data_IF_494611597416
#
_entry.id   IF_494611597416
#
_cell.length_a   1.000
_cell.length_b   1.000
_cell.length_c   1.000
_cell.angle_alpha   90.00
_cell.angle_beta   90.00
_cell.angle_gamma   90.00
#
_symmetry.space_group_name_H-M   'P 1'
#
loop_
_entity.id
_entity.type
_entity.pdbx_description
1 polymer ?
#
# COMPACT_ATOMS: atom_id res chain seq x y z
N UNK A 1 -8.93 -4.81 -6.51
CA UNK A 1 -9.35 -3.58 -5.81
C UNK A 1 -9.63 -3.73 -4.20
N UNK A 2 -8.48 -3.59 -3.20
CA UNK A 2 -9.02 -3.59 -1.82
C UNK A 2 -9.00 -2.47 -1.49
N UNK A 3 -9.97 -1.75 -1.28
CA UNK A 3 -10.54 -0.35 -0.59
C UNK A 3 -9.55 -0.48 0.93
N UNK A 4 -8.77 0.07 1.24
CA UNK A 4 -8.04 0.12 2.32
C UNK A 4 -9.29 1.17 2.74
N UNK A 5 -10.38 1.11 3.30
CA UNK A 5 -10.76 2.04 3.96
C UNK A 5 -9.93 2.36 5.33
N UNK A 6 -9.39 3.84 5.73
CA UNK A 6 -8.79 4.33 6.84
C UNK A 6 -9.71 4.46 7.66
N UNK A 7 -10.34 3.49 8.49
CA UNK A 7 -11.32 3.95 9.34
C UNK A 7 -10.51 4.24 10.57
N UNK A 8 -10.74 5.80 10.42
CA UNK A 8 -10.86 6.47 11.76
C UNK A 8 -11.67 6.56 12.73
N UNK A 9 -11.70 5.32 13.57
CA UNK A 9 -12.87 5.01 14.63
C UNK A 9 -12.39 6.53 15.84
N UNK A 10 -12.78 7.95 15.57
CA UNK A 10 -12.98 8.46 16.47
C UNK A 10 -14.12 8.06 17.24
N UNK A 11 -14.08 7.50 18.73
CA UNK A 11 -15.08 7.39 19.01
C UNK A 11 -15.07 8.51 19.69
N UNK A 12 -16.06 9.39 19.50
CA UNK A 12 -16.92 10.29 20.34
C UNK A 12 -17.65 10.41 21.25
N UNK A 13 -16.44 9.79 22.28
CA UNK A 13 -17.24 10.11 23.86
C UNK A 13 -17.77 11.66 23.94
N UNK A 14 -18.80 12.26 23.97
CA UNK A 14 -19.35 13.39 24.31
C UNK A 14 -19.18 13.33 25.87
N UNK A 15 -18.25 13.65 26.29
CA UNK A 15 -17.47 15.03 27.81
C UNK A 15 -17.16 16.13 27.22
N UNK A 16 -17.76 16.96 27.85
CA UNK A 16 -17.64 18.73 28.03
C UNK A 16 -16.40 19.08 28.07
N UNK A 17 -16.57 19.25 26.36
CA UNK A 17 -15.15 19.59 26.59
C UNK A 17 -14.61 21.21 26.92
N UNK A 18 -14.17 21.48 28.23
CA UNK A 18 -13.82 22.33 28.12
C UNK A 18 -12.60 22.59 27.65
N UNK A 19 -12.81 24.20 27.12
CA UNK A 19 -11.30 24.70 25.99
C UNK A 19 -9.92 25.02 26.98
N UNK A 20 -9.34 23.81 27.12
CA UNK A 20 -8.51 24.19 28.35
C UNK A 20 -6.91 23.36 27.12
N UNK A 21 -6.49 24.29 26.67
CA UNK A 21 -5.21 24.10 26.15
C UNK A 21 -4.31 22.71 26.96
N UNK A 22 -3.65 21.61 26.80
CA UNK A 22 -2.55 21.00 27.31
C UNK A 22 -2.88 19.85 26.93
N UNK A 23 -2.50 18.99 27.65
CA UNK A 23 -2.11 17.20 27.32
C UNK A 23 -3.28 16.56 27.81
N UNK A 24 -4.19 16.09 27.43
CA UNK A 24 -5.32 15.06 27.64
C UNK A 24 -4.45 13.91 27.47
N UNK A 25 -4.88 13.19 28.76
CA UNK A 25 -4.72 11.53 28.84
C UNK A 25 -5.90 11.21 29.28
N UNK A 26 -5.77 9.54 28.49
CA UNK A 26 -6.78 8.48 28.52
C UNK A 26 -6.09 7.45 29.30
N UNK A 27 -6.90 6.43 30.24
CA UNK A 27 -6.33 5.69 30.41
C UNK A 27 -7.31 4.03 30.14
N UNK A 28 -6.69 2.86 30.02
CA UNK A 28 -7.81 1.54 29.93
C UNK A 28 -8.11 1.10 30.83
N UNK A 29 -8.97 0.01 30.82
CA UNK A 29 -9.45 -0.45 32.17
C UNK A 29 -8.29 -1.06 33.40
N UNK A 30 -7.27 -1.28 32.42
CA UNK A 30 -6.33 -1.89 33.52
C UNK A 30 -4.79 -1.41 34.01
N UNK A 31 -5.52 0.23 33.99
CA UNK A 31 -4.77 1.40 34.75
C UNK A 31 -3.71 1.93 33.84
N UNK A 32 -3.57 1.40 32.80
CA UNK A 32 -2.21 1.59 31.35
C UNK A 32 -2.72 2.79 30.66
N UNK A 33 -1.52 3.54 30.27
CA UNK A 33 -1.63 4.80 29.44
C UNK A 33 -2.49 3.91 28.30
N UNK A 34 -3.97 4.71 27.88
CA UNK A 34 -4.71 4.65 26.43
C UNK A 34 -3.90 6.14 25.20
N UNK A 35 -3.74 7.15 25.74
CA UNK A 35 -3.55 8.02 24.91
C UNK A 35 -2.64 9.29 25.70
N UNK A 36 -1.97 9.99 24.83
CA UNK A 36 -1.55 11.14 25.69
C UNK A 36 -1.84 12.35 24.14
N UNK A 37 -2.32 13.19 24.17
CA UNK A 37 -3.37 13.71 23.20
C UNK A 37 -3.40 15.39 23.53
N UNK A 38 -2.07 16.16 22.94
CA UNK A 38 -2.17 17.62 22.78
C UNK A 38 -2.89 18.21 22.27
N UNK A 39 -3.89 19.76 22.89
CA UNK A 39 -4.88 20.16 22.20
C UNK A 39 -3.95 21.97 22.59
N UNK A 40 -4.76 22.84 21.81
CA UNK A 40 -4.35 24.39 21.67
C UNK A 40 -5.67 24.51 21.16
N UNK A 41 -6.47 25.34 21.42
CA UNK A 41 -7.68 26.22 21.12
C UNK A 41 -8.90 25.12 21.00
N UNK A 42 -8.39 24.08 21.37
CA UNK A 42 -9.67 22.85 21.69
C UNK A 42 -9.51 22.33 20.58
N UNK A 43 -8.08 21.73 19.51
CA UNK A 43 -7.88 21.19 18.48
C UNK A 43 -6.24 20.22 18.96
N UNK A 44 -6.55 19.15 18.48
CA UNK A 44 -5.20 18.62 18.77
C UNK A 44 -4.25 19.50 17.78
N UNK A 45 -2.95 19.33 18.33
CA UNK A 45 -2.14 20.28 17.90
C UNK A 45 -0.69 20.19 18.57
N UNK A 46 1.06 19.42 17.91
CA UNK A 46 1.45 18.71 18.41
C UNK A 46 1.22 17.13 18.27
N UNK A 47 1.99 16.59 18.60
CA UNK A 47 2.48 15.15 19.30
C UNK A 47 1.28 14.54 19.89
N UNK A 48 0.55 13.79 19.24
CA UNK A 48 -0.39 12.54 19.61
C UNK A 48 0.15 11.00 20.23
N UNK A 49 -0.56 10.51 20.81
CA UNK A 49 0.79 9.15 21.04
C UNK A 49 -0.55 8.31 21.43
N UNK A 50 -0.96 7.12 21.18
CA UNK A 50 -1.43 6.24 21.55
C UNK A 50 -0.78 5.12 22.15
N UNK A 51 -1.66 3.79 22.90
CA UNK A 51 -0.77 2.87 23.30
C UNK A 51 -1.71 1.83 23.14
N UNK A 52 -1.02 0.70 23.21
CA UNK A 52 -2.24 -0.53 23.47
C UNK A 52 -2.17 -1.22 24.72
N UNK A 53 -3.03 -1.81 24.85
CA UNK A 53 -3.60 -2.37 26.17
C UNK A 53 -2.35 -3.17 27.08
N UNK A 54 -1.49 -3.60 26.49
CA UNK A 54 -0.16 -4.00 27.19
C UNK A 54 0.84 -2.49 27.92
N UNK A 55 0.57 -1.70 27.09
CA UNK A 55 1.50 -0.16 27.81
C UNK A 55 2.60 0.02 26.10
N UNK A 56 2.58 -0.62 25.62
CA UNK A 56 3.14 -0.32 24.55
C UNK A 56 2.66 0.96 23.30
N UNK A 57 3.59 1.68 22.85
CA UNK A 57 3.21 2.86 21.44
C UNK A 57 2.23 1.73 20.62
N UNK A 58 1.32 2.09 19.64
CA UNK A 58 0.61 1.86 19.00
C UNK A 58 0.70 2.56 17.63
N UNK A 59 0.24 4.05 17.98
CA UNK A 59 0.74 5.47 17.60
C UNK A 59 1.16 6.50 17.53
N UNK A 60 1.82 7.17 17.02
CA UNK A 60 2.23 8.57 17.31
C UNK A 60 2.42 9.47 16.08
N UNK A 61 1.83 10.58 16.12
CA UNK A 61 1.32 11.55 15.24
C UNK A 61 1.24 13.07 15.14
N UNK A 62 1.71 13.75 14.75
CA UNK A 62 1.70 14.89 14.55
C UNK A 62 0.86 16.12 13.96
N UNK A 63 0.05 16.58 14.69
CA UNK A 63 -1.10 17.28 13.93
C UNK A 63 -0.85 18.68 14.49
N UNK A 64 -1.52 19.51 13.31
CA UNK A 64 -1.81 20.82 13.37
C UNK A 64 -2.85 21.74 12.89
N UNK A 65 -3.80 21.79 14.13
CA UNK A 65 -5.04 22.43 13.97
C UNK A 65 -6.19 21.36 13.63
N UNK A 66 -5.86 19.62 13.93
CA UNK A 66 -6.49 18.94 13.93
C UNK A 66 -6.36 18.09 13.07
N UNK A 67 -5.49 18.32 11.82
CA UNK A 67 -4.75 17.87 10.26
C UNK A 67 -3.51 17.65 10.81
N UNK A 68 -3.35 16.21 9.86
CA UNK A 68 -2.13 15.45 10.12
C UNK A 68 -0.77 16.34 9.37
N UNK A 69 0.07 16.86 10.38
CA UNK A 69 1.24 17.92 9.62
C UNK A 69 2.63 17.34 10.13
N UNK A 70 3.13 15.94 9.37
CA UNK A 70 4.71 15.38 9.50
C UNK A 70 4.35 13.76 9.94
N UNK A 71 5.47 13.48 10.81
CA UNK A 71 5.62 12.12 11.02
C UNK A 71 4.57 11.51 11.58
N UNK A 72 4.00 10.42 10.59
CA UNK A 72 2.83 9.24 11.52
C UNK A 72 3.27 7.64 12.20
N UNK A 73 3.95 7.39 12.81
CA UNK A 73 4.36 6.14 12.90
C UNK A 73 3.38 5.36 13.72
N UNK A 74 3.27 3.22 13.73
CA UNK A 74 2.88 2.99 13.82
C UNK A 74 3.73 1.94 14.46
N UNK A 75 3.03 1.32 15.32
CA UNK A 75 3.67 -0.47 15.84
C UNK A 75 3.12 -1.43 16.04
N UNK A 76 3.68 -2.42 15.73
CA UNK A 76 2.87 -3.70 15.94
C UNK A 76 2.85 -3.74 17.45
N UNK A 77 1.97 -4.89 17.95
CA UNK A 77 1.80 -5.40 19.53
C UNK A 77 3.04 -5.55 19.90
N UNK A 78 3.87 -6.47 19.03
CA UNK A 78 5.34 -7.19 19.81
C UNK A 78 6.39 -5.60 19.99
N UNK A 79 5.93 -4.22 19.69
CA UNK A 79 6.71 -3.09 19.78
C UNK A 79 7.69 -2.65 18.54
N UNK A 80 7.48 -3.54 17.28
CA UNK A 80 8.11 -3.50 16.37
C UNK A 80 7.83 -2.15 15.62
N UNK A 81 8.40 -1.55 14.71
CA UNK A 81 7.70 -0.26 13.83
C UNK A 81 6.78 -1.57 12.65
N UNK A 82 5.47 -0.51 12.48
CA UNK A 82 4.60 -1.34 11.77
C UNK A 82 4.80 -0.81 10.18
N UNK A 83 4.67 0.84 10.70
CA UNK A 83 5.06 2.00 9.22
C UNK A 83 5.12 3.15 10.17
N UNK A 84 5.98 4.10 8.47
CA UNK A 84 6.35 5.34 9.25
C UNK A 84 6.25 6.42 8.39
N UNK A 85 5.39 7.04 7.99
CA UNK A 85 5.01 7.72 7.24
C UNK A 85 5.01 8.82 7.25
N UNK A 86 5.04 9.95 6.26
CA UNK A 86 5.33 12.01 6.36
C UNK A 86 3.90 12.20 5.94
N UNK A 87 3.09 13.05 7.02
CA UNK A 87 2.17 13.66 6.02
C UNK A 87 2.15 15.12 6.05
N UNK A 88 1.45 15.97 5.17
CA UNK A 88 1.02 17.50 4.47
C UNK A 88 0.19 17.52 4.48
N UNK A 89 -1.19 18.66 5.31
CA UNK A 89 -2.01 19.17 5.31
C UNK A 89 -3.00 18.07 5.45
N UNK A 90 -2.51 16.45 6.24
CA UNK A 90 -4.19 15.31 5.99
C UNK A 90 -3.50 14.38 4.82
N UNK A 91 -2.81 14.75 3.68
CA UNK A 91 -2.26 13.78 2.87
C UNK A 91 -0.64 12.84 3.20
N UNK A 92 -0.70 11.77 2.64
CA UNK A 92 0.83 11.11 2.43
C UNK A 92 1.27 12.10 1.77
N UNK A 93 2.72 12.64 1.86
CA UNK A 93 3.53 13.23 1.22
C UNK A 93 5.17 12.78 1.75
N UNK A 94 5.87 12.52 0.44
CA UNK A 94 6.89 12.36 0.49
C UNK A 94 7.27 10.39 0.76
N UNK A 95 7.98 9.58 1.80
CA UNK A 95 8.36 8.54 1.40
C UNK A 95 7.74 7.80 3.06
N UNK A 96 6.94 6.98 2.33
CA UNK A 96 6.43 5.94 3.70
C UNK A 96 6.77 4.18 3.95
N UNK A 97 7.20 4.19 4.82
CA UNK A 97 7.46 2.90 4.91
C UNK A 97 7.00 1.80 5.88
N UNK A 98 6.54 0.76 5.06
CA UNK A 98 6.02 -0.38 6.22
C UNK A 98 7.26 -1.52 6.83
N UNK A 99 7.06 -2.27 7.57
CA UNK A 99 7.85 -3.28 8.00
C UNK A 99 6.73 -4.69 8.14
N UNK A 100 7.26 -6.02 8.81
CA UNK A 100 6.97 -6.96 9.48
C UNK A 100 6.80 -6.62 11.18
N UNK A 101 5.64 -7.86 11.22
CA UNK A 101 6.07 -7.78 12.91
C UNK A 101 7.55 -8.59 13.17
N UNK A 102 8.33 -8.86 11.85
CA UNK A 102 9.59 -9.19 12.23
C UNK A 102 11.07 -8.19 12.62
N UNK A 103 10.22 -6.53 12.03
CA UNK A 103 10.46 -5.94 12.06
C UNK A 103 11.38 -5.67 10.56
N UNK A 104 11.30 -6.42 9.24
CA UNK A 104 11.91 -6.41 8.48
C UNK A 104 11.30 -5.44 7.75
N UNK A 105 11.98 -4.32 6.73
CA UNK A 105 11.26 -3.70 5.73
C UNK A 105 10.39 -4.70 4.40
N UNK A 106 9.60 -3.80 4.52
CA UNK A 106 7.99 -4.92 3.62
C UNK A 106 7.94 -3.79 2.70
N UNK A 107 7.72 -2.34 2.79
CA UNK A 107 7.98 -1.58 1.36
C UNK A 107 8.47 -0.21 1.92
N UNK A 108 8.33 0.84 0.44
CA UNK A 108 8.95 1.81 0.53
C UNK A 108 8.32 2.63 -0.51
N UNK A 109 7.57 3.39 0.05
CA UNK A 109 6.52 4.17 -1.62
C UNK A 109 6.97 5.64 -0.94
N UNK A 110 6.92 6.63 -2.22
CA UNK A 110 6.90 8.20 -2.29
C UNK A 110 5.48 8.70 -3.27
N UNK A 111 5.42 9.39 -1.52
CA UNK A 111 3.92 9.98 -2.54
C UNK A 111 4.19 11.91 -2.58
N UNK A 112 2.89 12.09 -3.38
CA UNK A 112 3.21 13.34 -3.71
C UNK A 112 2.11 13.75 -3.40
N UNK A 113 1.23 14.88 -2.91
CA UNK A 113 -0.19 15.47 -2.20
C UNK A 113 -1.39 13.92 -2.72
N UNK A 114 -0.78 13.37 -1.48
CA UNK A 114 -1.55 11.80 -1.37
C UNK A 114 -1.12 10.94 -2.58
N UNK A 115 -0.19 10.81 -3.69
CA UNK A 115 -0.59 10.05 -4.80
C UNK A 115 0.83 9.30 -4.98
N UNK A 116 0.50 8.40 -5.18
CA UNK A 116 1.81 7.52 -5.31
C UNK A 116 2.54 8.50 -6.56
N UNK A 117 3.71 8.63 -6.35
CA UNK A 117 4.79 10.01 -7.07
C UNK A 117 6.32 9.60 -6.97
N UNK A 118 6.74 8.74 -7.50
CA UNK A 118 8.14 7.96 -7.48
C UNK A 118 8.37 6.62 -7.69
N UNK A 119 9.55 5.85 -7.19
CA UNK A 119 10.01 4.65 -6.94
C UNK A 119 9.10 3.98 -6.22
N UNK A 120 8.78 2.92 -6.19
CA UNK A 120 8.17 2.04 -5.37
C UNK A 120 9.18 0.65 -5.12
N UNK A 121 9.32 0.07 -4.04
CA UNK A 121 10.10 -0.95 -3.67
C UNK A 121 9.34 -1.66 -2.61
N UNK A 122 8.92 -2.92 -2.68
CA UNK A 122 8.84 -4.04 -2.24
C UNK A 122 9.69 -5.37 -1.60
N UNK A 123 9.25 -5.72 -0.39
CA UNK A 123 9.86 -6.81 -0.57
C UNK A 123 9.63 -8.50 0.43
N UNK A 124 9.53 -9.05 -0.08
CA UNK A 124 9.64 -10.60 0.95
C UNK A 124 10.28 -10.72 2.53
N UNK A 125 9.98 -11.14 3.17
CA UNK A 125 9.98 -11.44 4.97
C UNK A 125 11.83 -12.19 4.78
N UNK A 126 12.20 -12.53 3.50
CA UNK A 126 13.53 -13.53 3.45
C UNK A 126 14.71 -11.70 2.84
N UNK A 127 14.06 -10.82 2.97
CA UNK A 127 14.81 -9.37 2.61
C UNK A 127 15.23 -9.26 0.78
N UNK A 128 14.76 -10.41 0.27
CA UNK A 128 14.98 -10.37 -1.31
C UNK A 128 13.64 -9.60 -1.94
N UNK A 129 13.67 -8.78 -2.65
CA UNK A 129 12.86 -7.90 -3.49
C UNK A 129 11.92 -8.71 -4.48
N UNK A 130 10.35 -8.17 -3.65
CA UNK A 130 9.48 -8.47 -4.42
C UNK A 130 9.02 -8.24 -5.50
N UNK A 131 9.24 -6.53 -5.57
CA UNK A 131 8.54 -6.46 -6.77
C UNK A 131 9.52 -4.31 -6.20
N UNK A 132 9.47 -3.92 -7.84
CA UNK A 132 9.97 -2.90 -7.77
C UNK A 132 9.35 -1.91 -9.18
N UNK A 133 8.92 -0.06 -9.11
CA UNK A 133 8.91 0.21 -10.20
C UNK A 133 8.39 1.70 -9.83
N UNK A 134 8.05 2.46 -10.48
CA UNK A 134 7.93 4.18 -10.62
C UNK A 134 6.43 4.00 -10.93
N UNK A 135 6.17 4.94 -9.86
CA UNK A 135 4.59 5.79 -10.32
C UNK A 135 5.00 7.37 -10.52
N UNK A 136 3.74 8.09 -11.16
CA UNK A 136 3.56 9.26 -12.15
C UNK A 136 2.11 9.86 -11.27
N UNK A 137 1.97 10.60 -10.57
CA UNK A 137 0.51 10.76 -10.19
C UNK A 137 -0.53 10.08 -10.09
N UNK A 138 0.14 8.47 -9.23
CA UNK A 138 -0.42 7.49 -9.19
C UNK A 138 -0.96 6.54 -10.36
N UNK A 139 -0.45 6.65 -11.42
CA UNK A 139 -0.15 6.23 -12.63
C UNK A 139 1.14 5.30 -12.83
N UNK A 140 1.29 3.77 -13.13
CA UNK A 140 2.50 3.32 -13.42
C UNK A 140 3.34 3.75 -14.71
N UNK A 141 4.76 4.06 -14.18
CA UNK A 141 4.97 4.89 -15.02
C UNK A 141 6.44 3.57 -15.17
N UNK A 142 7.28 3.97 -16.79
CA UNK A 142 8.36 2.98 -16.62
C UNK A 142 8.62 1.38 -16.44
N UNK A 143 9.74 1.14 -16.16
CA UNK A 143 9.72 -0.36 -16.08
C UNK A 143 9.42 -1.01 -14.35
N UNK A 144 8.64 -1.72 -14.79
CA UNK A 144 8.55 -2.65 -13.53
C UNK A 144 8.77 -4.66 -13.53
N UNK A 145 9.13 -4.34 -12.08
CA UNK A 145 9.53 -5.51 -11.85
C UNK A 145 8.91 -6.55 -11.17
N UNK A 146 8.62 -7.62 -10.86
CA UNK A 146 8.30 -8.77 -9.74
C UNK A 146 9.29 -10.02 -9.95
N UNK A 147 9.83 -10.22 -8.64
CA UNK A 147 10.70 -11.65 -8.83
C UNK A 147 9.58 -12.46 -7.71
N UNK A 148 9.94 -13.88 -8.02
CA UNK A 148 10.18 -15.11 -7.24
C UNK A 148 10.43 -14.64 -5.91
N UNK A 149 10.60 -15.96 -4.64
CA UNK A 149 11.15 -15.24 -3.07
C UNK A 149 12.75 -15.63 -3.28
N UNK A 150 13.03 -16.21 -3.94
CA UNK A 150 14.43 -17.08 -4.57
C UNK A 150 14.86 -16.18 -5.45
N UNK A 151 14.50 -14.86 -6.07
CA UNK A 151 15.28 -13.86 -7.24
C UNK A 151 14.99 -13.71 -8.40
N UNK A 152 14.29 -15.02 -8.96
CA UNK A 152 14.24 -15.08 -10.66
C UNK A 152 13.13 -14.01 -10.46
N UNK A 153 12.80 -13.33 -12.30
CA UNK A 153 11.85 -12.81 -12.66
C UNK A 153 10.67 -13.40 -12.58
N UNK A 154 9.65 -13.14 -12.14
CA UNK A 154 7.99 -13.69 -12.33
C UNK A 154 7.61 -12.71 -13.00
N UNK A 155 7.84 -11.38 -13.19
CA UNK A 155 7.14 -10.94 -14.24
C UNK A 155 8.02 -9.10 -14.64
N UNK A 156 7.68 -8.87 -15.56
CA UNK A 156 8.37 -7.75 -16.00
C UNK A 156 7.04 -6.75 -17.07
N UNK A 157 7.04 -5.37 -17.18
CA UNK A 157 6.27 -4.38 -18.17
C UNK A 157 7.25 -3.51 -18.15
N UNK A 158 6.43 -2.93 -19.12
CA UNK A 158 6.89 -1.32 -19.41
C UNK A 158 5.94 -0.20 -19.42
N UNK A 159 5.55 0.31 -18.95
CA UNK A 159 4.10 1.23 -19.08
C UNK A 159 4.70 2.66 -19.21
N UNK A 160 3.11 3.36 -19.53
CA UNK A 160 3.56 5.09 -19.66
C UNK A 160 2.24 5.49 -19.49
N UNK A 161 2.13 6.21 -18.21
CA UNK A 161 0.54 6.61 -17.65
C UNK A 161 0.00 5.53 -17.55
N UNK A 162 0.02 4.17 -16.93
CA UNK A 162 -0.84 3.38 -16.55
C UNK A 162 -1.04 2.23 -18.12
N UNK A 163 -0.88 2.94 -18.31
CA UNK A 163 -0.85 1.79 -19.93
C UNK A 163 0.49 1.33 -20.70
N UNK A 164 0.46 -0.08 -21.15
CA UNK A 164 1.37 -0.98 -21.43
C UNK A 164 1.00 -2.32 -21.14
N UNK A 165 1.90 -3.66 -21.12
CA UNK A 165 1.69 -5.02 -20.76
C UNK A 165 2.99 -5.49 -20.23
N UNK A 166 1.67 -6.39 -19.10
CA UNK A 166 3.22 -7.10 -18.27
C UNK A 166 3.37 -7.96 -18.97
N UNK A 167 4.04 -9.00 -18.64
CA UNK A 167 4.99 -10.17 -18.57
C UNK A 167 5.47 -11.18 -17.91
N UNK A 168 4.28 -12.21 -17.61
CA UNK A 168 4.73 -12.86 -16.30
C UNK A 168 5.17 -14.30 -16.94
N UNK A 169 6.35 -14.79 -16.11
CA UNK A 169 6.82 -16.05 -16.11
C UNK A 169 6.87 -16.89 -15.17
N UNK A 170 6.81 -18.19 -15.30
CA UNK A 170 6.87 -19.29 -14.52
C UNK A 170 7.95 -19.34 -13.80
N UNK A 171 8.39 -19.99 -12.99
CA UNK A 171 8.97 -20.45 -11.60
C UNK A 171 10.41 -20.88 -12.65
N UNK A 172 9.88 -22.24 -13.86
CA UNK A 172 11.04 -22.69 -14.91
C UNK A 172 11.36 -21.64 -15.63
N UNK A 173 10.96 -20.38 -15.83
CA UNK A 173 11.17 -19.79 -16.90
C UNK A 173 10.13 -19.11 -18.38
N UNK A 174 9.49 -20.34 -18.27
CA UNK A 174 9.32 -20.09 -19.60
C UNK A 174 7.65 -18.70 -19.06
N UNK A 175 7.53 -18.11 -20.72
CA UNK A 175 6.38 -16.93 -20.63
C UNK A 175 5.62 -17.97 -20.04
N UNK A 176 4.11 -17.19 -19.17
CA UNK A 176 3.08 -17.96 -18.98
C UNK A 176 1.92 -17.21 -18.97
N UNK A 177 2.21 -15.65 -19.18
CA UNK A 177 1.02 -14.97 -18.87
C UNK A 177 1.45 -13.42 -19.93
N UNK A 178 0.35 -12.88 -20.54
CA UNK A 178 0.33 -11.44 -20.97
C UNK A 178 -0.73 -11.18 -20.73
N UNK A 179 -0.63 -9.55 -20.03
CA UNK A 179 -1.65 -8.85 -19.37
C UNK A 179 -1.63 -7.18 -19.61
N UNK A 180 -2.47 -6.65 -20.42
CA UNK A 180 -2.56 -5.83 -21.33
C UNK A 180 -3.29 -4.39 -19.96
N UNK A 181 -2.72 -3.46 -20.28
CA UNK A 181 -3.18 -2.12 -18.72
C UNK A 181 -3.72 -0.59 -19.88
N UNK A 182 -4.44 -0.26 -19.28
CA UNK A 182 -4.75 0.68 -19.25
C UNK A 182 -5.42 2.17 -18.26
N UNK A 183 -4.68 2.36 -18.18
CA UNK A 183 -4.86 3.42 -16.96
C UNK A 183 -4.81 3.11 -15.79
N UNK A 184 -3.83 1.99 -15.66
CA UNK A 184 -3.73 1.05 -14.20
C UNK A 184 -4.82 -0.44 -14.11
N UNK A 185 -5.74 -0.49 -15.27
CA UNK A 185 -6.88 -1.39 -15.22
C UNK A 185 -6.35 -2.34 -16.39
N UNK A 186 -6.73 -3.56 -16.18
CA UNK A 186 -6.58 -4.66 -17.59
C UNK A 186 -7.75 -4.36 -18.14
N UNK A 187 -7.27 -4.18 -19.17
CA UNK A 187 -8.15 -3.98 -20.82
C UNK A 187 -7.24 -4.29 -21.87
N UNK A 188 -8.06 -5.57 -22.61
CA UNK A 188 -7.53 -6.07 -23.54
C UNK A 188 -7.23 -7.46 -23.39
N UNK A 189 -7.07 -8.29 -24.59
CA UNK A 189 -6.90 -9.67 -24.52
C UNK A 189 -5.41 -10.47 -23.15
N UNK A 190 -6.07 -10.72 -22.04
CA UNK A 190 -4.57 -11.28 -21.11
C UNK A 190 -4.68 -13.23 -21.66
N UNK A 191 -3.42 -13.15 -22.38
CA UNK A 191 -3.31 -14.49 -22.57
C UNK A 191 -2.53 -15.12 -21.87
N UNK A 192 -2.78 -16.78 -21.79
CA UNK A 192 -1.95 -17.40 -21.13
C UNK A 192 -1.26 -18.80 -21.89
N UNK A 193 -0.33 -19.44 -21.96
CA UNK A 193 0.44 -19.87 -22.59
C UNK A 193 0.93 -21.68 -21.76
N UNK A 194 0.90 -22.49 -22.73
CA UNK A 194 1.73 -23.73 -22.34
C UNK A 194 3.04 -23.28 -22.18
N UNK A 195 4.12 -24.48 -21.96
CA UNK A 195 5.54 -23.87 -21.37
C UNK A 195 5.93 -24.30 -22.72
N UNK A 196 5.41 -24.81 -24.02
CA UNK A 196 6.18 -24.70 -25.26
C UNK A 196 5.37 -24.10 -26.00
N UNK A 197 5.01 -22.58 -25.57
CA UNK A 197 4.52 -21.27 -25.79
C UNK A 197 3.01 -21.33 -27.00
N UNK A 198 2.47 -22.33 -26.71
CA UNK A 198 0.99 -22.54 -27.62
C UNK A 198 -0.08 -21.68 -26.37
N UNK A 199 -1.04 -21.20 -27.17
CA UNK A 199 -2.19 -20.29 -26.10
C UNK A 199 -2.83 -21.31 -25.45
N UNK A 200 -2.76 -21.62 -24.39
CA UNK A 200 -3.79 -22.48 -23.42
C UNK A 200 -5.20 -21.52 -23.22
N UNK A 201 -5.46 -20.14 -22.63
CA UNK A 201 -6.59 -19.33 -22.63
C UNK A 201 -6.17 -18.31 -22.94
N UNK A 202 -7.63 -17.45 -23.51
CA UNK A 202 -7.92 -16.09 -23.41
C UNK A 202 -8.72 -15.49 -22.90
N UNK A 203 -8.83 -14.46 -22.20
CA UNK A 203 -9.48 -13.88 -21.20
C UNK A 203 -9.27 -12.48 -21.72
N UNK A 204 -10.58 -11.54 -22.30
CA UNK A 204 -10.61 -10.26 -22.42
C UNK A 204 -11.58 -9.37 -21.70
N UNK A 205 -10.97 -8.52 -21.57
CA UNK A 205 -11.04 -7.72 -20.45
C UNK A 205 -11.61 -5.82 -21.16
N UNK A 206 -12.33 -5.07 -20.20
CA UNK A 206 -13.14 -3.64 -20.61
C UNK A 206 -12.61 -3.13 -19.75
N UNK A 207 -11.87 -1.99 -19.21
CA UNK A 207 -11.75 -1.61 -17.73
C UNK A 207 -11.95 -2.25 -16.64
N UNK A 208 -11.39 -2.99 -16.90
CA UNK A 208 -11.00 -4.37 -15.59
C UNK A 208 -12.27 -5.30 -15.60
N UNK A 209 -13.34 -5.49 -16.08
CA UNK A 209 -14.36 -6.52 -16.53
C UNK A 209 -14.06 -7.53 -17.50
N UNK A 210 -14.64 -8.58 -16.79
CA UNK A 210 -14.12 -9.63 -18.02
C UNK A 210 -15.62 -9.66 -19.14
N UNK A 211 -15.16 -9.48 -20.09
CA UNK A 211 -16.07 -9.81 -21.53
C UNK A 211 -16.17 -10.64 -22.24
N UNK A 212 -15.03 -11.65 -22.34
CA UNK A 212 -15.48 -12.79 -23.18
C UNK A 212 -13.74 -13.83 -22.44
N UNK A 213 -14.64 -14.82 -22.33
CA UNK A 213 -13.57 -15.93 -22.54
C UNK A 213 -13.23 -16.99 -23.53
N UNK A 214 -12.02 -17.50 -23.71
CA UNK A 214 -11.89 -18.95 -24.84
C UNK A 214 -10.85 -19.62 -23.99
N UNK A 215 -11.52 -20.72 -23.41
CA UNK A 215 -10.62 -21.64 -22.73
C UNK A 215 -10.13 -22.79 -23.63
N UNK A 216 -10.28 -22.91 -25.15
CA UNK A 216 -9.33 -24.09 -26.27
C UNK A 216 -9.30 -22.79 -27.36
N UNK A 217 -8.43 -21.87 -26.93
CA UNK A 217 -8.19 -20.81 -28.70
C UNK A 217 -7.99 -21.33 -29.64
N UNK A 218 -7.12 -22.57 -30.11
CA UNK A 218 -6.94 -23.69 -30.87
C UNK A 218 -7.89 -24.15 -31.82
N UNK A 219 -8.86 -23.80 -31.20
CA UNK A 219 -9.90 -24.16 -32.46
C UNK A 219 -10.46 -23.20 -33.60
N UNK A 220 -9.92 -21.79 -33.40
CA UNK A 220 -10.23 -20.95 -34.37
C UNK A 220 -9.65 -20.35 -35.44
N UNK A 221 -8.54 -21.53 -35.83
CA UNK A 221 -7.39 -21.34 -36.34
C UNK A 221 -8.02 -22.51 -37.90
N UNK A 222 -9.03 -22.17 -38.31
CA UNK A 222 -9.55 -22.79 -39.92
C UNK A 222 -9.73 -22.41 -40.85
#
# INVERSE_FOLDING_TARGET
MMKWQILCFVAVLMGFASCSDGVEKAYWENGNLKSELRYVDGKLNGECVWYFTNGQKSLQAIYKDDVLEGHLMRWHANGQIESDCWYKQGQLDSVCRTYSEKGNLASEEIYVDGKLSGEIRKWYDNGQVFQEGQYVDGMMDGSWFIFYPEGQLAAKAEYKMGTGKQICYAESGYKCLEVPYVDNVKHGKEIFYNPDGTVMKIVEYEQGEVVFEDNDPQNEVK
#
